data_IF_065278414579
#
_entry.id   IF_065278414579
#
_cell.length_a   1.000
_cell.length_b   1.000
_cell.length_c   1.000
_cell.angle_alpha   90.00
_cell.angle_beta   90.00
_cell.angle_gamma   90.00
#
_symmetry.space_group_name_H-M   'P 1'
#
loop_
_entity.id
_entity.type
_entity.pdbx_description
1 polymer ?
#
# COMPACT_ATOMS: atom_id res chain seq x y z
N UNK A 1 -10.57 -29.62 31.22
CA UNK A 1 -10.46 -28.46 29.64
C UNK A 1 -9.10 -28.33 29.51
N UNK A 2 -8.35 -28.71 28.49
CA UNK A 2 -6.77 -28.42 27.71
C UNK A 2 -6.40 -27.55 28.10
N UNK A 3 -5.69 -27.12 28.54
CA UNK A 3 -5.15 -25.72 28.58
C UNK A 3 -4.57 -24.87 27.26
N UNK A 4 -4.55 -26.01 26.14
CA UNK A 4 -3.97 -25.62 25.20
C UNK A 4 -5.08 -24.85 24.09
N UNK A 5 -6.31 -24.84 24.77
CA UNK A 5 -7.40 -24.60 23.89
C UNK A 5 -7.77 -22.91 24.13
N UNK A 6 -6.96 -22.44 24.76
CA UNK A 6 -6.69 -21.68 25.27
C UNK A 6 -6.05 -20.00 25.10
N UNK A 7 -5.09 -20.50 24.03
CA UNK A 7 -4.08 -19.75 23.29
C UNK A 7 -4.96 -18.99 22.55
N UNK A 8 -5.27 -17.86 22.14
CA UNK A 8 -5.77 -17.45 21.27
C UNK A 8 -5.40 -17.20 19.55
N UNK A 9 -5.39 -17.40 18.92
CA UNK A 9 -4.39 -17.73 17.52
C UNK A 9 -4.14 -16.04 17.51
N UNK A 10 -2.92 -15.68 17.23
CA UNK A 10 -2.21 -14.12 17.21
C UNK A 10 -2.55 -13.60 15.82
N UNK A 11 -3.50 -12.50 15.90
CA UNK A 11 -4.03 -11.40 14.78
C UNK A 11 -2.82 -10.60 14.31
N UNK A 12 -2.16 -10.41 13.38
CA UNK A 12 -1.69 -9.41 12.91
C UNK A 12 -1.48 -7.80 12.97
N UNK A 13 -2.47 -7.60 14.17
CA UNK A 13 -2.88 -6.28 13.83
C UNK A 13 -1.70 -5.01 14.23
N UNK A 14 -1.36 -4.33 12.64
CA UNK A 14 -0.55 -3.38 12.78
C UNK A 14 0.81 -4.21 12.46
N UNK A 15 1.19 -5.42 12.44
CA UNK A 15 2.39 -6.01 11.85
C UNK A 15 2.50 -5.49 10.37
N UNK A 16 3.78 -5.12 10.12
CA UNK A 16 4.35 -4.31 8.72
C UNK A 16 5.78 -5.61 8.23
N UNK A 17 6.17 -6.00 9.17
CA UNK A 17 7.35 -7.26 9.14
C UNK A 17 6.30 -8.61 8.89
N UNK A 18 6.91 -9.40 7.56
CA UNK A 18 6.85 -10.62 6.88
C UNK A 18 7.28 -11.51 7.91
N UNK A 19 8.60 -11.17 8.07
CA UNK A 19 9.20 -12.17 9.03
C UNK A 19 9.01 -12.27 10.42
N UNK A 20 8.82 -11.43 10.86
CA UNK A 20 7.84 -10.93 12.32
C UNK A 20 6.36 -12.33 12.46
N UNK A 21 5.74 -11.61 11.37
CA UNK A 21 4.66 -12.62 11.29
C UNK A 21 4.15 -13.76 10.99
N UNK A 22 5.43 -14.57 10.26
CA UNK A 22 6.11 -15.98 10.04
C UNK A 22 6.56 -16.48 11.13
N UNK A 23 7.46 -16.00 11.69
CA UNK A 23 8.31 -16.66 13.01
C UNK A 23 7.57 -16.84 14.43
N UNK A 24 7.11 -15.77 14.05
CA UNK A 24 5.96 -15.61 15.78
C UNK A 24 4.55 -16.61 15.74
N UNK A 25 4.50 -17.07 14.41
CA UNK A 25 2.76 -18.14 14.76
C UNK A 25 1.68 -16.79 14.37
N UNK A 26 1.86 -15.34 13.83
CA UNK A 26 0.69 -14.84 13.65
C UNK A 26 0.23 -15.31 12.08
N UNK A 27 -1.51 -14.83 12.20
CA UNK A 27 -2.54 -15.88 11.11
C UNK A 27 -2.00 -14.80 10.04
N UNK A 28 -1.86 -15.20 8.64
CA UNK A 28 -2.11 -14.99 7.18
C UNK A 28 -2.55 -14.79 6.49
N UNK A 29 -3.29 -14.00 5.96
CA UNK A 29 -4.08 -13.99 4.49
C UNK A 29 -2.65 -13.88 3.71
N UNK A 30 -2.88 -15.17 2.73
CA UNK A 30 -1.93 -15.33 2.06
C UNK A 30 -2.23 -15.29 0.74
N UNK A 31 -1.05 -14.02 0.34
CA UNK A 31 -1.61 -13.35 -0.74
C UNK A 31 -0.37 -13.93 -1.95
N UNK A 32 0.72 -14.81 -1.80
CA UNK A 32 2.07 -14.89 -2.21
C UNK A 32 1.38 -15.87 -3.46
N UNK A 33 0.62 -16.17 -4.49
CA UNK A 33 0.36 -16.68 -5.88
C UNK A 33 0.46 -15.56 -6.72
N UNK A 34 -0.15 -14.25 -6.22
CA UNK A 34 0.05 -12.40 -6.87
C UNK A 34 1.16 -12.25 -6.91
N UNK A 35 2.02 -12.56 -5.52
CA UNK A 35 3.21 -12.00 -5.68
C UNK A 35 4.40 -12.84 -6.34
N UNK A 36 3.86 -14.23 -6.72
CA UNK A 36 4.62 -14.61 -7.65
C UNK A 36 4.46 -14.16 -8.97
N UNK A 37 3.10 -14.34 -9.50
CA UNK A 37 2.71 -13.23 -10.65
C UNK A 37 3.51 -11.96 -11.23
N UNK A 38 3.54 -11.48 -9.91
CA UNK A 38 4.25 -9.58 -10.36
C UNK A 38 5.63 -10.19 -10.30
N UNK A 39 6.38 -10.81 -9.73
CA UNK A 39 7.66 -11.08 -9.79
C UNK A 39 8.59 -11.92 -10.71
N UNK A 40 7.28 -12.98 -11.54
CA UNK A 40 8.01 -13.54 -12.25
C UNK A 40 7.84 -12.63 -14.05
N UNK A 41 7.11 -12.01 -13.71
CA UNK A 41 6.68 -10.58 -14.88
C UNK A 41 7.74 -9.49 -14.62
N UNK A 42 8.58 -9.56 -13.48
CA UNK A 42 9.50 -8.89 -13.92
C UNK A 42 9.70 -7.39 -13.43
N UNK A 43 8.72 -6.46 -14.21
CA UNK A 43 8.20 -4.89 -14.20
C UNK A 43 8.33 -3.83 -13.20
N UNK A 44 8.81 -2.77 -13.37
CA UNK A 44 8.72 -2.06 -12.56
C UNK A 44 7.15 -1.70 -12.22
N UNK A 45 6.41 -2.31 -11.27
CA UNK A 45 5.15 -1.68 -10.78
C UNK A 45 5.03 0.11 -9.86
N UNK A 46 3.87 -0.02 -9.62
CA UNK A 46 3.40 1.29 -8.98
C UNK A 46 1.90 0.57 -8.35
N UNK A 47 1.92 0.77 -7.23
CA UNK A 47 0.69 0.04 -6.93
C UNK A 47 0.00 1.35 -5.10
N UNK A 48 -1.10 2.34 -5.54
CA UNK A 48 -1.61 2.81 -4.73
C UNK A 48 -2.83 2.38 -3.72
N UNK A 49 -2.80 2.51 -2.44
CA UNK A 49 -4.26 1.64 -1.65
C UNK A 49 -4.31 2.85 -0.62
N UNK A 50 -5.35 2.65 0.11
CA UNK A 50 -5.89 3.51 1.16
C UNK A 50 -4.83 2.77 2.39
N UNK A 51 -5.12 4.23 3.42
CA UNK A 51 -4.06 3.60 4.29
C UNK A 51 -4.49 2.21 5.16
N UNK A 52 -3.76 1.10 5.98
CA UNK A 52 -4.18 0.00 6.56
C UNK A 52 -4.52 -0.81 5.21
N UNK A 53 -4.26 -0.87 4.50
CA UNK A 53 -4.57 -2.32 3.44
C UNK A 53 -3.10 -2.70 3.43
N UNK A 54 -2.13 -3.20 4.18
CA UNK A 54 -1.27 -4.53 4.36
C UNK A 54 -0.07 -3.43 2.77
N UNK A 55 0.00 -2.60 2.24
CA UNK A 55 1.14 -2.20 1.39
C UNK A 55 2.74 -2.60 1.92
N UNK A 56 2.62 -2.23 3.25
CA UNK A 56 3.95 -2.75 3.57
C UNK A 56 4.11 -3.74 4.21
N UNK A 57 3.30 -4.66 4.48
CA UNK A 57 3.34 -5.95 4.69
C UNK A 57 3.76 -6.90 3.29
N UNK A 58 3.23 -6.28 2.40
CA UNK A 58 3.80 -6.72 0.89
C UNK A 58 4.97 -6.18 0.49
N UNK A 59 5.58 -5.27 0.99
CA UNK A 59 6.94 -4.99 0.33
C UNK A 59 7.69 -6.15 1.28
N UNK A 60 7.65 -6.01 2.31
CA UNK A 60 8.30 -6.88 3.30
C UNK A 60 8.26 -8.69 3.05
N UNK A 61 7.28 -8.37 2.61
CA UNK A 61 7.08 -10.06 1.90
C UNK A 61 7.80 -10.14 0.36
N UNK A 62 8.20 -8.94 -0.57
CA UNK A 62 8.66 -9.16 -1.48
C UNK A 62 10.38 -8.71 -1.31
N UNK A 63 10.70 -8.37 -0.14
CA UNK A 63 11.44 -8.40 0.42
C UNK A 63 12.41 -9.37 0.83
N UNK A 64 11.36 -10.01 1.55
CA UNK A 64 11.88 -11.52 2.04
C UNK A 64 11.69 -12.49 0.63
N UNK A 65 11.23 -12.53 -0.29
CA UNK A 65 11.25 -13.23 -1.33
C UNK A 65 12.70 -13.51 -2.02
N UNK A 66 13.22 -11.95 -2.26
CA UNK A 66 14.12 -11.40 -2.96
C UNK A 66 15.64 -11.48 -2.29
N UNK A 67 15.52 -12.06 -0.87
CA UNK A 67 16.26 -12.37 0.03
C UNK A 67 16.20 -13.99 0.17
N UNK A 68 15.35 -14.43 -0.68
CA UNK A 68 16.15 -15.96 -0.78
C UNK A 68 15.13 -16.79 0.64
N UNK A 69 14.72 -15.86 1.35
CA UNK A 69 14.25 -16.17 2.64
C UNK A 69 12.80 -17.49 2.46
N UNK A 70 13.33 -18.49 1.97
CA UNK A 70 12.36 -19.42 1.53
C UNK A 70 11.43 -20.43 2.79
N UNK A 71 12.11 -20.55 3.87
CA UNK A 71 11.98 -21.15 5.01
C UNK A 71 10.52 -20.12 5.50
N UNK A 72 10.32 -18.49 5.21
CA UNK A 72 9.14 -18.04 5.65
C UNK A 72 7.94 -18.32 4.73
N UNK A 73 8.39 -18.99 3.37
CA UNK A 73 6.90 -19.36 2.60
C UNK A 73 6.92 -20.38 2.58
N UNK A 74 7.27 -21.70 3.86
CA UNK A 74 6.48 -22.96 3.61
C UNK A 74 4.86 -22.90 4.21
N UNK A 75 4.22 -24.09 2.85
CA UNK A 75 2.76 -23.83 3.44
C UNK A 75 1.86 -22.53 2.78
N UNK A 76 3.04 -21.96 1.68
CA UNK A 76 2.11 -20.76 1.23
C UNK A 76 1.98 -21.09 -0.38
N UNK A 77 1.23 -20.56 -1.23
CA UNK A 77 1.40 -20.62 -2.38
C UNK A 77 2.48 -20.66 -3.15
N UNK A 78 3.03 -19.59 -3.37
CA UNK A 78 4.20 -19.55 -4.15
C UNK A 78 5.36 -20.20 -3.21
N UNK A 79 5.59 -21.19 -1.69
CA UNK A 79 6.59 -22.25 -1.80
C UNK A 79 6.12 -23.48 -2.80
N UNK A 80 4.90 -23.65 -3.08
CA UNK A 80 4.85 -24.41 -4.11
C UNK A 80 4.97 -24.09 -5.54
N UNK A 81 4.74 -23.15 -6.20
CA UNK A 81 5.14 -22.27 -7.41
C UNK A 81 6.76 -22.48 -7.85
N UNK A 82 7.07 -21.78 -6.92
CA UNK A 82 8.96 -21.46 -6.96
C UNK A 82 9.82 -22.34 -6.62
N UNK A 83 10.56 -22.67 -7.67
CA UNK A 83 11.64 -23.76 -8.05
C UNK A 83 12.80 -23.41 -7.38
N UNK A 84 13.44 -22.04 -7.81
CA UNK A 84 14.79 -21.42 -7.75
C UNK A 84 14.62 -20.26 -6.80
N UNK A 85 14.72 -20.16 -5.70
CA UNK A 85 15.16 -19.25 -5.06
C UNK A 85 16.73 -18.49 -4.53
N UNK A 86 16.70 -17.29 -5.51
CA UNK A 86 17.47 -16.84 -5.72
C UNK A 86 17.60 -15.80 -4.70
N UNK A 87 18.71 -15.38 -4.42
CA UNK A 87 19.10 -14.48 -3.12
C UNK A 87 19.67 -13.14 -3.89
N UNK A 88 18.75 -11.84 -4.14
CA UNK A 88 19.30 -10.57 -5.21
C UNK A 88 19.40 -9.89 -3.76
N UNK A 89 20.51 -8.69 -4.37
CA UNK A 89 20.21 -7.35 -3.63
C UNK A 89 19.44 -6.78 -3.28
N UNK A 90 18.85 -5.93 -2.40
CA UNK A 90 17.58 -5.46 -1.87
C UNK A 90 17.89 -4.21 -1.48
N UNK A 91 17.45 -3.21 -1.89
CA UNK A 91 17.71 -1.59 -1.68
C UNK A 91 16.08 -0.82 -1.39
N UNK A 92 15.75 -1.50 -0.21
CA UNK A 92 14.40 -0.96 0.53
C UNK A 92 13.88 0.52 0.92
N UNK A 93 13.45 1.20 0.54
CA UNK A 93 13.40 3.08 0.92
C UNK A 93 11.66 3.21 1.38
N UNK A 94 11.84 3.11 2.75
CA UNK A 94 10.53 3.65 3.29
C UNK A 94 10.11 5.07 3.82
N UNK A 95 9.99 5.69 3.07
CA UNK A 95 9.31 7.14 3.23
C UNK A 95 8.92 7.52 4.11
N UNK A 96 8.27 6.99 5.29
CA UNK A 96 7.19 7.02 6.07
C UNK A 96 8.69 7.54 7.48
N UNK A 97 9.40 7.13 7.32
CA UNK A 97 10.06 7.27 8.84
C UNK A 97 10.94 9.18 9.40
N UNK A 98 10.50 9.92 8.30
CA UNK A 98 10.77 11.20 8.51
C UNK A 98 9.82 12.07 8.41
N UNK A 99 9.84 13.40 9.53
CA UNK A 99 8.90 14.73 9.47
C UNK A 99 8.52 15.10 8.49
N UNK A 100 9.11 15.70 7.25
CA UNK A 100 9.27 16.20 5.99
C UNK A 100 8.67 17.69 6.50
N UNK A 101 9.39 18.53 7.51
CA UNK A 101 8.77 20.04 8.01
C UNK A 101 9.52 21.04 6.94
N UNK A 102 10.77 20.48 7.31
CA UNK A 102 11.70 21.86 6.48
C UNK A 102 12.68 20.65 4.81
N UNK A 103 13.47 21.66 4.23
CA UNK A 103 13.56 21.06 2.76
C UNK A 103 15.02 19.96 3.24
N UNK A 104 15.30 20.31 4.45
CA UNK A 104 16.81 19.28 4.68
C UNK A 104 16.57 17.63 4.91
N UNK A 105 15.26 18.14 5.55
CA UNK A 105 14.86 16.58 6.21
C UNK A 105 14.84 15.02 4.62
N UNK A 106 14.19 15.96 3.76
CA UNK A 106 14.66 14.64 2.73
C UNK A 106 15.70 14.23 2.21
N UNK A 107 16.08 15.17 2.12
CA UNK A 107 17.79 15.27 1.82
C UNK A 107 18.77 14.47 2.86
N UNK A 108 18.44 14.86 3.94
CA UNK A 108 19.37 14.26 5.04
C UNK A 108 18.81 12.74 5.30
N UNK A 109 17.78 12.42 4.36
CA UNK A 109 17.24 11.35 4.82
C UNK A 109 17.78 10.26 4.03
N UNK A 110 17.29 10.46 2.64
CA UNK A 110 18.41 9.99 1.35
C UNK A 110 19.58 9.92 1.85
N UNK A 111 20.26 10.88 2.59
CA UNK A 111 21.83 10.27 2.30
C UNK A 111 22.09 9.43 3.61
N UNK A 112 21.20 9.33 4.47
CA UNK A 112 21.69 8.12 5.62
C UNK A 112 20.88 6.90 5.04
N UNK A 113 19.98 6.88 4.32
CA UNK A 113 19.68 5.43 3.76
C UNK A 113 20.76 5.36 2.54
N UNK A 114 21.67 6.20 1.76
CA UNK A 114 22.21 6.11 0.75
C UNK A 114 23.84 5.51 1.63
N UNK A 115 24.02 6.10 2.41
CA UNK A 115 25.06 6.02 3.57
C UNK A 115 25.43 4.46 4.15
N UNK A 116 24.23 4.08 4.28
CA UNK A 116 23.47 2.41 4.93
C UNK A 116 23.92 1.32 3.78
N UNK A 117 23.50 1.93 2.46
CA UNK A 117 23.59 1.41 1.25
C UNK A 117 25.26 1.12 0.75
N UNK A 118 25.72 2.53 0.80
CA UNK A 118 27.59 2.74 0.38
C UNK A 118 28.67 1.81 1.15
N UNK A 119 27.96 1.79 2.79
CA UNK A 119 28.60 0.74 3.90
C UNK A 119 28.59 -0.41 3.38
N UNK A 120 27.48 -1.12 2.74
CA UNK A 120 27.27 -2.81 2.89
C UNK A 120 27.72 -3.01 0.89
N UNK A 121 27.94 -2.18 0.42
CA UNK A 121 28.19 -2.34 -0.87
C UNK A 121 29.78 -1.42 -1.64
N UNK A 122 30.59 -1.49 -0.49
CA UNK A 122 31.71 -0.56 -0.51
C UNK A 122 32.14 0.83 -1.64
N UNK A 123 31.23 1.59 -1.11
CA UNK A 123 31.32 3.08 -1.79
C UNK A 123 32.06 3.57 -1.34
N UNK A 124 32.65 4.10 -1.54
CA UNK A 124 33.49 5.42 -0.60
C UNK A 124 33.51 6.72 -1.50
N UNK A 125 33.03 7.15 -2.76
CA UNK A 125 32.70 8.18 -2.68
C UNK A 125 31.72 9.21 -2.49
N UNK A 126 31.60 10.06 -1.48
CA UNK A 126 30.79 10.66 -0.91
C UNK A 126 30.62 12.24 -1.14
N UNK A 127 30.94 12.09 -1.83
CA UNK A 127 30.70 14.17 -2.38
C UNK A 127 30.36 14.20 -4.01
N UNK A 128 28.82 13.59 -3.77
CA UNK A 128 27.77 13.61 -5.02
C UNK A 128 26.83 13.79 -4.69
N UNK A 129 25.65 14.29 -5.69
CA UNK A 129 24.31 14.20 -5.60
C UNK A 129 23.54 12.77 -5.20
N UNK A 130 22.30 12.94 -3.87
CA UNK A 130 22.03 11.16 -4.19
C UNK A 130 21.68 10.62 -5.26
N UNK A 131 21.45 11.49 -6.47
CA UNK A 131 21.25 10.62 -7.40
C UNK A 131 22.37 9.74 -8.16
N UNK A 132 23.48 10.74 -8.24
CA UNK A 132 24.87 9.83 -8.58
C UNK A 132 25.36 8.57 -7.53
N UNK A 133 25.20 9.01 -6.08
CA UNK A 133 24.91 8.08 -5.14
C UNK A 133 24.64 7.18 -5.30
N UNK A 134 23.12 6.67 -5.65
CA UNK A 134 21.85 6.41 -5.96
C UNK A 134 22.50 5.02 -7.06
N UNK A 135 22.69 5.90 -8.08
CA UNK A 135 23.33 4.61 -9.29
C UNK A 135 24.34 4.13 -9.20
N UNK A 136 25.31 5.01 -8.28
CA UNK A 136 26.47 4.08 -7.90
C UNK A 136 26.40 2.79 -6.76
N UNK A 137 25.50 3.08 -5.94
CA UNK A 137 25.02 1.82 -4.66
C UNK A 137 24.38 0.83 -5.83
N UNK A 138 23.46 0.60 -6.56
CA UNK A 138 23.32 0.37 -7.59
C UNK A 138 23.81 -0.74 -8.68
N UNK A 139 24.98 -0.10 -9.56
CA UNK A 139 26.05 -0.37 -9.89
C UNK A 139 26.78 -1.53 -8.75
N UNK A 140 27.50 -0.94 -8.09
CA UNK A 140 28.24 -1.54 -6.97
C UNK A 140 27.55 -2.93 -6.94
N UNK A 141 26.34 -2.45 -5.90
CA UNK A 141 25.55 -3.58 -5.35
C UNK A 141 25.40 -4.96 -6.86
N UNK A 142 25.45 -4.95 -8.16
CA UNK A 142 25.69 -5.41 -9.12
C UNK A 142 26.42 -6.35 -9.64
N UNK A 143 27.87 -5.15 -9.30
CA UNK A 143 28.97 -5.98 -9.73
C UNK A 143 29.59 -6.54 -8.70
N UNK A 144 29.26 -7.08 -7.33
CA UNK A 144 29.29 -7.21 -5.94
C UNK A 144 28.71 -8.68 -6.47
N UNK A 145 27.32 -8.78 -6.29
CA UNK A 145 26.86 -10.15 -6.12
C UNK A 145 26.69 -10.93 -7.65
N UNK A 146 27.18 -10.41 -8.51
CA UNK A 146 26.91 -10.49 -10.00
C UNK A 146 25.18 -10.98 -10.62
N UNK A 147 24.29 -10.39 -9.37
CA UNK A 147 23.00 -10.24 -9.22
C UNK A 147 21.79 -9.21 -9.91
N UNK A 148 21.09 -8.94 -10.68
CA UNK A 148 20.58 -7.82 -10.56
C UNK A 148 19.65 -7.15 -9.46
N UNK A 149 20.10 -5.56 -9.02
CA UNK A 149 18.63 -5.43 -7.85
C UNK A 149 17.67 -4.93 -7.81
N UNK A 150 17.06 -5.39 -6.90
CA UNK A 150 15.40 -5.05 -6.27
C UNK A 150 15.58 -3.97 -5.45
N UNK A 151 14.88 -2.89 -5.92
CA UNK A 151 14.28 -1.43 -5.37
C UNK A 151 12.93 -1.43 -5.31
N UNK A 152 12.59 -1.09 -3.60
CA UNK A 152 11.23 -1.09 -2.74
C UNK A 152 11.05 -0.20 -2.31
N UNK A 153 10.38 0.58 -2.58
CA UNK A 153 9.80 2.13 -1.76
C UNK A 153 8.68 2.08 -1.54
N UNK A 154 8.42 2.16 -0.27
CA UNK A 154 7.09 2.59 0.41
C UNK A 154 6.89 4.19 0.75
N UNK A 155 5.78 4.36 1.01
CA UNK A 155 5.06 5.43 1.07
C UNK A 155 5.62 6.96 0.56
N UNK A 156 5.87 6.54 -1.15
CA UNK A 156 6.56 7.61 -1.74
C UNK A 156 6.43 8.98 -1.69
N UNK A 157 5.15 8.96 -1.30
CA UNK A 157 4.21 10.57 -1.80
C UNK A 157 4.45 11.28 -0.13
N UNK A 158 4.74 10.60 0.81
CA UNK A 158 5.13 10.75 2.25
C UNK A 158 5.49 12.73 2.13
N UNK A 159 6.37 12.68 1.63
CA UNK A 159 7.23 14.15 1.44
C UNK A 159 5.85 15.10 1.05
N UNK A 160 5.55 14.47 0.08
CA UNK A 160 4.65 15.38 -1.02
C UNK A 160 3.32 16.18 -0.27
N UNK A 161 3.23 14.58 0.82
CA UNK A 161 1.44 14.72 1.59
C UNK A 161 1.46 15.79 3.19
N UNK A 162 2.77 15.63 3.36
CA UNK A 162 3.56 16.58 4.24
C UNK A 162 3.88 18.01 4.35
N UNK A 163 3.91 18.38 2.60
CA UNK A 163 4.35 19.55 2.70
C UNK A 163 2.96 20.08 1.62
N UNK A 164 2.16 19.27 1.80
CA UNK A 164 0.61 19.88 1.07
C UNK A 164 0.44 21.37 1.13
N UNK A 165 0.98 21.75 2.79
CA UNK A 165 0.04 23.65 2.60
C UNK A 165 1.42 24.54 2.56
N UNK A 166 2.48 23.74 1.94
CA UNK A 166 3.90 24.46 1.89
C UNK A 166 3.97 25.23 0.47
N UNK A 167 3.82 25.05 -0.71
CA UNK A 167 3.80 24.79 -2.37
C UNK A 167 5.21 25.42 -2.56
N UNK A 168 6.34 26.36 -1.69
CA UNK A 168 7.47 26.15 -2.33
C UNK A 168 8.56 24.85 -1.68
N UNK A 169 8.15 24.38 -0.20
CA UNK A 169 8.65 23.03 0.42
C UNK A 169 8.72 21.59 -1.03
N UNK A 170 6.92 21.96 -1.24
CA UNK A 170 6.45 20.72 -1.98
C UNK A 170 7.27 20.94 -3.06
N UNK A 171 7.41 22.02 -4.00
CA UNK A 171 8.31 22.25 -5.13
C UNK A 171 9.70 21.28 -5.25
N UNK A 172 10.50 21.91 -4.14
CA UNK A 172 12.33 21.43 -3.86
C UNK A 172 11.69 19.49 -3.65
N UNK A 173 10.93 19.11 -2.52
CA UNK A 173 10.73 17.99 -2.87
C UNK A 173 10.35 17.22 -3.54
N UNK A 174 9.45 17.85 -4.32
CA UNK A 174 9.48 17.47 -6.38
C UNK A 174 10.53 16.80 -6.78
N UNK A 175 11.21 17.91 -6.83
CA UNK A 175 12.33 17.99 -7.78
C UNK A 175 13.58 16.64 -6.81
N UNK A 176 13.80 17.13 -5.99
CA UNK A 176 14.38 16.10 -5.19
C UNK A 176 13.94 14.65 -5.74
N UNK A 177 12.44 14.49 -5.32
CA UNK A 177 12.34 12.87 -5.63
C UNK A 177 12.31 12.25 -7.36
N UNK A 178 12.21 13.35 -8.12
CA UNK A 178 12.09 13.19 -9.61
C UNK A 178 13.65 12.99 -9.82
N UNK A 179 14.72 13.92 -9.40
CA UNK A 179 15.58 13.67 -9.78
C UNK A 179 16.69 12.37 -9.05
N UNK A 180 16.01 11.76 -7.87
CA UNK A 180 16.49 10.47 -6.92
C UNK A 180 15.60 9.16 -8.06
N UNK A 181 14.64 9.30 -8.25
CA UNK A 181 13.78 8.34 -9.21
C UNK A 181 14.25 8.32 -10.57
N UNK A 182 14.39 9.38 -11.60
CA UNK A 182 15.27 9.20 -12.73
C UNK A 182 16.33 8.07 -12.69
N UNK A 183 16.69 8.18 -12.13
CA UNK A 183 18.01 7.07 -11.67
C UNK A 183 17.19 5.59 -11.79
N UNK A 184 16.30 5.35 -11.67
CA UNK A 184 16.08 4.23 -11.61
C UNK A 184 15.37 3.64 -13.73
N UNK A 185 15.31 4.77 -14.07
CA UNK A 185 15.18 4.48 -15.82
C UNK A 185 16.76 4.36 -16.32
N UNK A 186 18.09 5.42 -15.90
CA UNK A 186 19.23 5.00 -16.26
C UNK A 186 19.58 3.54 -15.52
N UNK A 187 18.86 3.33 -14.48
CA UNK A 187 19.91 1.89 -13.98
C UNK A 187 19.45 0.71 -15.08
N UNK A 188 18.08 0.46 -15.62
CA UNK A 188 17.12 -0.50 -16.10
C UNK A 188 18.02 -1.98 -15.88
N UNK A 189 19.40 -1.74 -16.88
CA UNK A 189 20.58 -2.60 -17.28
C UNK A 189 20.69 -3.43 -16.09
N UNK A 190 20.46 -2.95 -14.86
CA UNK A 190 20.98 -3.27 -13.44
C UNK A 190 19.87 -3.85 -12.56
N UNK A 191 18.64 -3.47 -12.84
CA UNK A 191 17.33 -3.66 -12.31
C UNK A 191 17.30 -4.65 -12.51
N UNK A 192 16.48 -5.91 -11.48
CA UNK A 192 16.05 -7.24 -11.50
C UNK A 192 14.31 -6.67 -11.14
N UNK A 193 13.70 -5.76 -10.45
CA UNK A 193 12.48 -5.51 -10.12
C UNK A 193 12.37 -4.26 -9.21
N UNK A 194 11.66 -3.41 -9.58
CA UNK A 194 11.09 -2.12 -8.95
C UNK A 194 9.76 -2.47 -8.62
N UNK A 195 9.25 -1.88 -7.30
CA UNK A 195 8.21 -2.17 -6.37
C UNK A 195 7.63 -0.39 -5.23
N UNK A 196 7.06 0.37 -6.17
CA UNK A 196 6.66 1.52 -5.40
C UNK A 196 5.11 1.95 -5.24
N UNK A 197 5.21 2.10 -3.87
CA UNK A 197 3.33 2.49 -3.43
C UNK A 197 3.49 3.49 -2.43
N UNK A 198 2.46 3.73 -2.55
CA UNK A 198 1.82 4.95 -1.60
C UNK A 198 0.45 5.28 -1.31
N UNK A 199 -0.17 6.20 -0.97
CA UNK A 199 -1.52 6.41 -0.78
C UNK A 199 -2.38 6.64 -1.84
N UNK A 200 -1.91 7.73 -2.38
CA UNK A 200 -2.15 8.18 -3.09
C UNK A 200 -1.49 8.39 -4.76
N UNK A 201 -1.99 8.77 -5.74
CA UNK A 201 -1.11 8.93 -7.30
C UNK A 201 -0.88 10.63 -6.96
N UNK A 202 -0.94 11.20 -6.02
CA UNK A 202 -0.28 12.56 -5.92
C UNK A 202 0.82 13.18 -6.53
N UNK A 203 1.47 13.20 -7.34
CA UNK A 203 2.67 13.71 -7.64
C UNK A 203 2.81 12.79 -8.65
N UNK A 204 2.41 11.69 -9.16
CA UNK A 204 2.93 10.98 -9.65
C UNK A 204 3.22 10.85 -11.22
N UNK A 205 2.33 11.74 -11.82
CA UNK A 205 3.49 12.58 -12.93
C UNK A 205 4.42 13.58 -12.66
N UNK A 206 4.54 14.19 -12.14
CA UNK A 206 5.83 15.01 -11.75
C UNK A 206 7.04 14.29 -10.96
N UNK A 207 7.08 13.40 -10.50
CA UNK A 207 7.69 12.61 -9.83
C UNK A 207 8.29 11.58 -10.81
N UNK A 208 7.36 10.69 -11.38
CA UNK A 208 7.61 9.33 -12.29
C UNK A 208 7.60 9.63 -13.98
N UNK A 209 7.24 10.89 -14.13
CA UNK A 209 7.59 11.58 -15.75
C UNK A 209 8.42 10.93 -16.40
N UNK A 210 9.35 10.84 -16.19
CA UNK A 210 10.38 9.90 -16.84
C UNK A 210 10.66 8.69 -16.65
N UNK A 211 9.43 7.69 -15.82
CA UNK A 211 9.75 6.48 -15.74
C UNK A 211 8.54 5.90 -16.50
N UNK A 212 8.81 5.83 -18.03
CA UNK A 212 7.59 5.17 -18.80
C UNK A 212 7.38 4.38 -18.26
N UNK A 213 8.00 2.86 -17.99
CA UNK A 213 8.32 1.99 -18.09
C UNK A 213 7.51 1.43 -16.87
N UNK A 214 7.42 2.27 -16.13
CA UNK A 214 6.26 2.17 -14.72
C UNK A 214 4.82 1.67 -15.06
N UNK A 215 4.46 0.58 -14.44
CA UNK A 215 3.14 0.05 -14.92
C UNK A 215 2.18 0.05 -13.71
N UNK A 216 1.66 0.65 -13.73
CA UNK A 216 0.35 1.00 -12.49
C UNK A 216 -0.64 -0.20 -12.39
N UNK A 217 -0.49 -0.68 -11.31
CA UNK A 217 -1.26 -1.82 -10.86
C UNK A 217 -2.67 -1.69 -10.16
N UNK A 218 -2.74 0.03 -9.65
CA UNK A 218 -3.86 0.29 -8.84
C UNK A 218 -5.26 0.03 -9.26
N UNK A 219 -5.59 -0.09 -10.21
CA UNK A 219 -7.08 -0.53 -10.89
C UNK A 219 -7.02 -1.93 -11.46
N UNK A 220 -5.45 -2.61 -11.77
CA UNK A 220 -5.70 -3.35 -12.79
C UNK A 220 -6.55 -4.65 -12.39
N UNK A 221 -7.25 -5.07 -13.03
CA UNK A 221 -8.22 -6.65 -12.78
C UNK A 221 -7.77 -7.53 -11.75
N UNK A 222 -6.44 -7.94 -12.23
CA UNK A 222 -5.67 -8.86 -11.82
C UNK A 222 -5.06 -8.67 -10.34
N UNK A 223 -4.67 -7.26 -10.02
CA UNK A 223 -4.42 -7.28 -8.25
C UNK A 223 -5.47 -6.74 -7.70
N UNK A 224 -6.45 -6.68 -7.67
CA UNK A 224 -7.67 -5.85 -7.21
C UNK A 224 -7.07 -6.28 -5.67
N UNK A 225 -7.61 -7.69 -5.48
CA UNK A 225 -7.07 -8.61 -4.26
C UNK A 225 -5.80 -8.44 -3.02
N UNK A 226 -4.74 -7.97 -3.94
CA UNK A 226 -3.67 -8.05 -3.67
C UNK A 226 -3.12 -7.38 -2.05
N UNK A 227 -3.99 -6.26 -1.61
CA UNK A 227 -3.94 -5.74 -0.14
C UNK A 227 -5.39 -6.12 0.15
N UNK A 228 -5.61 -5.72 1.17
CA UNK A 228 -7.02 -5.69 1.96
C UNK A 228 -7.02 -7.55 1.88
N UNK A 229 -8.82 -7.91 2.24
CA UNK A 229 -9.07 -8.76 2.65
C UNK A 229 -10.49 -9.09 2.01
N UNK A 230 -10.60 -10.80 1.09
CA UNK A 230 -12.22 -10.78 0.74
C UNK A 230 -12.83 -11.45 1.63
N UNK A 231 -14.02 -11.59 1.54
CA UNK A 231 -15.17 -12.34 2.45
C UNK A 231 -14.22 -13.36 2.65
N UNK A 232 -14.00 -14.46 1.26
CA UNK A 232 -14.01 -15.54 1.79
C UNK A 232 -12.43 -16.00 2.41
N UNK A 233 -11.63 -14.82 2.07
CA UNK A 233 -10.33 -15.36 2.74
C UNK A 233 -10.29 -15.02 4.43
N UNK A 234 -11.75 -14.24 4.93
CA UNK A 234 -11.93 -13.79 5.94
C UNK A 234 -12.01 -15.33 7.00
N UNK A 235 -13.46 -15.52 5.98
CA UNK A 235 -14.30 -16.84 6.42
C UNK A 235 -13.53 -18.02 6.72
N UNK A 236 -12.30 -18.36 5.50
CA UNK A 236 -11.27 -19.18 5.63
C UNK A 236 -10.19 -19.01 6.74
N UNK A 237 -9.87 -17.97 6.78
CA UNK A 237 -8.45 -17.75 7.83
C UNK A 237 -9.37 -17.43 9.26
N UNK A 238 -10.01 -16.92 9.55
CA UNK A 238 -10.33 -16.18 10.53
C UNK A 238 -11.84 -17.37 11.33
N UNK A 239 -12.00 -18.22 10.66
CA UNK A 239 -13.33 -18.70 11.34
C UNK A 239 -13.63 -18.99 12.64
N UNK A 240 -12.55 -19.27 13.67
CA UNK A 240 -12.61 -19.17 14.97
C UNK A 240 -12.88 -18.30 15.76
N UNK A 241 -12.23 -16.91 15.33
CA UNK A 241 -12.47 -15.67 15.77
C UNK A 241 -14.12 -15.60 15.44
N UNK A 242 -14.09 -15.61 13.92
CA UNK A 242 -15.23 -14.99 13.62
C UNK A 242 -16.66 -15.86 14.34
N UNK A 243 -16.37 -17.17 15.04
CA UNK A 243 -17.32 -17.64 16.09
C UNK A 243 -17.03 -16.97 17.47
N UNK A 244 -16.10 -16.49 17.59
CA UNK A 244 -16.16 -16.30 19.00
C UNK A 244 -16.97 -14.54 18.91
N UNK A 245 -16.34 -13.79 18.43
CA UNK A 245 -17.13 -12.53 17.91
C UNK A 245 -18.59 -12.67 17.41
N UNK A 246 -19.06 -13.60 17.19
CA UNK A 246 -20.96 -13.81 17.61
C UNK A 246 -21.23 -14.52 18.40
N UNK A 247 -20.31 -15.78 19.36
CA UNK A 247 -20.94 -15.28 20.86
C UNK A 247 -21.16 -13.93 21.41
N UNK A 248 -19.72 -13.67 21.39
CA UNK A 248 -19.77 -12.45 22.43
C UNK A 248 -20.65 -10.99 21.84
N UNK A 249 -21.57 -11.27 21.00
CA UNK A 249 -22.41 -10.13 20.53
C UNK A 249 -23.62 -10.82 20.71
N UNK A 250 -23.94 -12.10 20.54
CA UNK A 250 -25.28 -12.77 20.65
C UNK A 250 -25.87 -12.68 19.04
N UNK A 251 -25.09 -12.87 18.21
CA UNK A 251 -25.39 -13.06 16.92
C UNK A 251 -25.19 -14.80 16.32
N UNK A 252 -25.80 -14.81 15.31
CA UNK A 252 -25.32 -16.10 14.28
C UNK A 252 -24.15 -15.94 13.46
N UNK A 253 -23.60 -16.99 12.93
CA UNK A 253 -22.49 -16.19 12.39
C UNK A 253 -22.25 -15.68 10.63
N UNK A 254 -24.00 -15.60 10.64
CA UNK A 254 -24.29 -14.99 9.24
C UNK A 254 -24.88 -13.75 9.60
N UNK A 255 -25.66 -13.40 10.66
CA UNK A 255 -25.19 -11.38 11.19
C UNK A 255 -24.20 -11.05 10.84
N UNK A 256 -23.24 -12.14 11.38
CA UNK A 256 -21.84 -11.36 12.37
C UNK A 256 -21.20 -11.01 11.15
N UNK A 257 -21.10 -11.91 9.77
CA UNK A 257 -20.57 -11.43 8.59
C UNK A 257 -21.41 -10.82 7.50
N UNK A 258 -22.70 -9.96 7.76
CA UNK A 258 -23.41 -9.61 7.39
C UNK A 258 -22.67 -7.90 7.82
N UNK A 259 -22.59 -8.09 8.97
CA UNK A 259 -22.41 -6.88 9.85
C UNK A 259 -21.04 -6.21 9.65
N UNK A 260 -19.93 -7.49 10.21
CA UNK A 260 -18.57 -6.86 8.89
C UNK A 260 -18.50 -6.14 7.52
N UNK A 261 -19.51 -6.97 6.83
CA UNK A 261 -19.39 -6.59 5.24
C UNK A 261 -20.26 -5.12 5.59
N UNK A 262 -21.76 -4.65 6.38
CA UNK A 262 -21.78 -3.41 6.01
C UNK A 262 -20.80 -2.41 6.61
N UNK A 263 -20.14 -2.87 7.50
CA UNK A 263 -19.33 -2.16 8.32
C UNK A 263 -17.22 -1.89 7.60
N UNK A 264 -16.89 -2.68 6.86
CA UNK A 264 -15.94 -2.57 6.82
C UNK A 264 -15.41 -3.08 5.31
N UNK A 265 -16.32 -3.33 4.30
CA UNK A 265 -16.52 -3.76 2.90
C UNK A 265 -16.57 -2.93 2.10
N UNK A 266 -16.47 -2.91 0.99
CA UNK A 266 -17.26 -1.86 -0.09
C UNK A 266 -16.30 -1.53 -0.97
N UNK A 267 -15.08 -1.70 -0.47
CA UNK A 267 -13.87 -1.00 -1.26
C UNK A 267 -13.36 -1.96 -2.22
N UNK A 268 -13.76 -1.40 -3.76
CA UNK A 268 -13.47 -1.42 -5.08
C UNK A 268 -12.49 -1.02 -5.64
N UNK A 269 -11.63 -1.66 -5.92
CA UNK A 269 -11.04 -1.24 -6.76
C UNK A 269 -10.70 -1.42 -8.41
N UNK A 270 -11.42 -2.18 -9.22
CA UNK A 270 -11.74 -1.86 -10.46
C UNK A 270 -13.51 -2.73 -10.71
N UNK A 271 -13.85 -1.62 -11.84
CA UNK A 271 -15.34 -2.02 -12.07
C UNK A 271 -15.65 -3.79 -12.57
N UNK A 272 -14.48 -4.56 -13.24
CA UNK A 272 -14.54 -5.37 -13.14
C UNK A 272 -14.26 -6.72 -12.18
N UNK A 273 -14.00 -6.38 -11.51
CA UNK A 273 -14.32 -7.16 -10.12
C UNK A 273 -15.22 -6.55 -9.35
N UNK A 274 -16.00 -7.35 -9.23
CA UNK A 274 -17.24 -7.08 -7.68
C UNK A 274 -17.03 -7.69 -6.21
N UNK A 275 -15.96 -8.02 -5.69
CA UNK A 275 -15.76 -8.50 -4.92
C UNK A 275 -14.99 -7.18 -4.16
N UNK A 276 -15.95 -6.91 -3.28
CA UNK A 276 -15.49 -5.65 -2.18
C UNK A 276 -14.66 -6.56 -1.37
N UNK A 277 -13.43 -5.39 -1.30
CA UNK A 277 -12.44 -5.39 -0.08
C UNK A 277 -12.97 -4.82 0.93
N UNK A 278 -12.24 -6.16 2.39
CA UNK A 278 -12.31 -5.12 3.36
C UNK A 278 -10.92 -4.32 3.89
N UNK A 279 -11.32 -3.35 4.64
CA UNK A 279 -9.98 -3.22 5.39
C UNK A 279 -9.68 -3.92 6.84
N UNK A 280 -8.20 -4.61 6.39
CA UNK A 280 -7.43 -5.65 7.50
C UNK A 280 -7.42 -5.24 8.60
N UNK A 281 -6.63 -3.73 9.04
CA UNK A 281 -7.09 -2.78 10.28
C UNK A 281 -8.58 -2.91 11.14
N UNK A 282 -9.58 -2.54 10.45
CA UNK A 282 -11.03 -2.68 10.56
C UNK A 282 -11.12 -4.08 11.33
N UNK A 283 -11.00 -5.04 10.19
CA UNK A 283 -11.55 -6.39 10.56
C UNK A 283 -10.52 -6.90 11.79
N UNK A 284 -9.02 -7.10 11.87
CA UNK A 284 -8.65 -7.15 12.62
C UNK A 284 -8.71 -6.83 13.98
N UNK A 285 -9.22 -5.68 14.12
CA UNK A 285 -9.35 -5.18 15.38
C UNK A 285 -10.73 -5.59 16.02
N UNK A 286 -11.91 -5.71 15.33
CA UNK A 286 -13.25 -6.14 15.84
C UNK A 286 -13.08 -7.34 15.98
N UNK A 287 -11.63 -8.72 15.27
CA UNK A 287 -11.75 -9.73 15.52
C UNK A 287 -11.35 -9.73 17.40
N UNK A 288 -10.21 -8.90 17.40
CA UNK A 288 -9.70 -8.70 18.67
C UNK A 288 -10.40 -8.07 19.44
N UNK A 289 -11.25 -7.15 19.43
CA UNK A 289 -12.08 -6.53 20.77
C UNK A 289 -13.15 -6.99 21.55
N UNK A 290 -13.83 -7.84 19.90
CA UNK A 290 -15.10 -8.12 20.05
C UNK A 290 -16.31 -7.19 19.69
N UNK A 291 -15.65 -5.91 19.34
CA UNK A 291 -16.65 -4.80 19.39
C UNK A 291 -16.14 -4.14 17.69
N UNK A 292 -17.43 -4.05 17.32
CA UNK A 292 -17.86 -3.03 16.18
C UNK A 292 -17.39 -1.85 16.06
N UNK A 293 -16.59 -1.15 16.07
CA UNK A 293 -15.69 0.20 15.72
C UNK A 293 -15.37 0.73 14.66
N UNK A 294 -15.11 2.08 14.56
CA UNK A 294 -14.88 2.46 13.53
C UNK A 294 -12.67 2.96 13.36
N UNK A 295 -12.53 1.64 13.98
CA UNK A 295 -10.88 1.69 14.00
C UNK A 295 -10.19 2.24 13.32
N UNK A 296 -10.89 2.81 12.08
CA UNK A 296 -9.64 3.26 10.51
C UNK A 296 -9.80 4.71 10.63
N UNK A 297 -11.47 5.25 11.13
CA UNK A 297 -11.03 6.63 10.81
C UNK A 297 -9.95 6.98 12.09
N UNK A 298 -10.03 6.29 13.32
CA UNK A 298 -8.95 7.13 14.49
C UNK A 298 -7.83 7.17 13.68
N UNK A 299 -7.42 6.75 13.03
CA UNK A 299 -5.72 6.24 12.55
C UNK A 299 -5.35 6.37 11.50
N UNK A 300 -6.54 6.44 9.90
CA UNK A 300 -6.70 6.35 8.77
C UNK A 300 -6.98 7.76 8.39
N UNK A 301 -7.02 8.57 8.90
CA UNK A 301 -7.43 9.93 8.31
C UNK A 301 -5.98 10.67 8.24
N UNK A 302 -5.78 10.84 6.46
CA UNK A 302 -4.71 11.92 6.57
C UNK A 302 -5.27 13.39 6.96
N UNK A 303 -4.13 14.06 8.11
CA UNK A 303 -4.06 15.30 7.84
C UNK A 303 -4.15 16.20 6.53
N UNK A 304 -3.37 15.93 6.14
CA UNK A 304 -3.47 16.79 4.26
C UNK A 304 -5.42 16.76 3.73
N UNK A 305 -5.72 15.59 3.79
CA UNK A 305 -7.05 15.26 3.11
C UNK A 305 -8.00 16.42 4.10
N UNK A 306 -8.26 16.41 5.73
CA UNK A 306 -8.76 17.59 6.52
C UNK A 306 -8.60 18.78 6.24
N UNK A 307 -7.17 19.13 5.89
CA UNK A 307 -6.80 20.68 5.35
C UNK A 307 -7.01 21.40 4.55
N UNK A 308 -6.87 19.60 3.00
CA UNK A 308 -7.56 20.14 1.79
C UNK A 308 -9.42 20.42 1.78
N UNK A 309 -9.78 19.75 2.14
CA UNK A 309 -11.36 19.51 3.05
C UNK A 309 -11.98 20.95 3.48
N UNK A 310 -10.66 21.35 3.96
CA UNK A 310 -11.41 22.84 5.01
C UNK A 310 -11.51 24.03 4.16
N UNK A 311 -10.50 24.18 3.18
CA UNK A 311 -9.72 25.10 1.89
C UNK A 311 -11.01 25.08 0.99
N UNK A 312 -11.71 23.94 0.17
CA UNK A 312 -12.01 23.48 -0.86
C UNK A 312 -13.43 24.20 -0.66
N UNK A 313 -14.04 24.48 -1.86
CA UNK A 313 -15.33 25.39 -2.09
C UNK A 313 -16.11 24.30 -2.73
N UNK A 314 -15.69 22.82 -2.76
CA UNK A 314 -16.68 21.95 -3.71
C UNK A 314 -17.75 20.99 -2.22
N UNK A 315 -18.64 21.31 -2.75
CA UNK A 315 -20.12 20.38 -1.96
C UNK A 315 -19.85 19.21 -1.60
N UNK A 316 -19.50 18.81 0.08
CA UNK A 316 -19.75 17.62 -0.10
C UNK A 316 -20.24 16.46 -0.04
N UNK A 317 -21.91 17.15 0.03
CA UNK A 317 -22.79 16.60 -0.15
C UNK A 317 -23.28 15.76 -1.69
N UNK A 318 -22.54 16.29 -2.68
CA UNK A 318 -22.81 16.24 -3.87
C UNK A 318 -21.65 14.92 -4.33
N UNK A 319 -20.60 14.32 -3.33
CA UNK A 319 -19.63 13.18 -3.45
C UNK A 319 -20.50 11.90 -3.64
N UNK A 320 -21.73 11.52 -3.22
CA UNK A 320 -22.34 10.21 -3.59
C UNK A 320 -22.76 10.34 -4.68
N UNK A 321 -22.93 9.76 -5.63
CA UNK A 321 -23.26 9.07 -6.94
C UNK A 321 -22.44 10.03 -7.76
N UNK A 322 -21.01 10.88 -7.87
CA UNK A 322 -20.34 11.56 -9.06
C UNK A 322 -19.83 10.58 -9.67
N UNK A 323 -20.36 11.40 -11.32
CA UNK A 323 -19.33 10.46 -12.10
C UNK A 323 -17.78 11.05 -12.37
N UNK A 324 -17.12 10.35 -12.73
CA UNK A 324 -15.73 10.70 -13.10
C UNK A 324 -15.06 9.73 -14.06
N UNK A 325 -14.33 10.17 -14.97
CA UNK A 325 -13.72 9.35 -16.46
C UNK A 325 -12.47 9.04 -15.14
N UNK A 326 -11.92 7.96 -15.44
CA UNK A 326 -10.63 6.93 -15.56
C UNK A 326 -9.23 7.93 -15.26
N UNK A 327 -9.33 8.75 -16.28
CA UNK A 327 -8.18 10.27 -16.02
C UNK A 327 -8.68 11.37 -14.63
N UNK A 328 -9.53 11.38 -14.07
CA UNK A 328 -9.77 12.28 -13.28
C UNK A 328 -9.56 11.47 -12.04
N UNK A 329 -9.60 9.86 -11.87
CA UNK A 329 -9.45 9.08 -10.71
C UNK A 329 -8.25 9.21 -10.35
N UNK A 330 -6.95 8.72 -11.95
CA UNK A 330 -5.95 9.30 -11.60
C UNK A 330 -5.39 10.17 -12.00
N UNK A 331 -5.45 11.45 -11.49
CA UNK A 331 -5.58 12.96 -11.77
C UNK A 331 -4.77 12.92 -10.51
N UNK A 332 -3.28 13.20 -10.35
CA UNK A 332 -2.04 13.55 -9.75
C UNK A 332 -1.82 14.78 -9.13
N UNK A 333 -3.14 15.87 -9.55
CA UNK A 333 -3.04 17.13 -8.88
C UNK A 333 -3.89 17.09 -7.74
N UNK A 334 -3.39 17.76 -6.48
CA UNK A 334 -3.87 18.41 -5.51
C UNK A 334 -4.72 19.35 -5.74
N UNK A 335 -5.67 19.27 -6.26
CA UNK A 335 -6.76 20.14 -6.18
C UNK A 335 -7.81 20.63 -5.49
N UNK A 336 -7.77 21.64 -4.88
CA UNK A 336 -8.87 22.29 -3.91
C UNK A 336 -10.28 22.45 -4.18
N UNK A 337 -10.01 22.92 -5.65
CA UNK A 337 -11.51 22.95 -6.17
C UNK A 337 -11.75 21.55 -6.58
N UNK A 338 -10.82 20.57 -6.68
CA UNK A 338 -11.53 19.16 -7.20
C UNK A 338 -10.85 18.21 -6.28
N UNK A 339 -11.52 17.89 -5.39
CA UNK A 339 -10.85 17.24 -3.82
C UNK A 339 -11.12 15.67 -4.34
N UNK A 340 -12.19 15.23 -5.38
CA UNK A 340 -12.36 13.90 -5.43
C UNK A 340 -11.43 13.29 -5.88
N UNK A 341 -10.35 12.95 -6.62
CA UNK A 341 -9.81 12.05 -6.81
C UNK A 341 -8.69 11.57 -5.56
N UNK A 342 -8.55 12.74 -4.74
CA UNK A 342 -7.45 12.76 -3.39
C UNK A 342 -8.76 11.77 -2.08
N UNK A 343 -9.70 12.05 -2.53
CA UNK A 343 -10.69 11.30 -1.32
C UNK A 343 -10.99 9.67 -1.63
N UNK A 344 -10.90 10.22 -3.03
CA UNK A 344 -11.35 8.37 -3.52
C UNK A 344 -10.24 7.64 -3.12
N UNK A 345 -8.64 7.87 -3.43
CA UNK A 345 -7.49 7.48 -3.20
C UNK A 345 -7.18 7.26 -1.70
N UNK A 346 -7.60 8.03 -1.03
CA UNK A 346 -7.61 8.18 0.56
C UNK A 346 -8.40 6.95 1.15
N UNK A 347 -9.54 6.80 0.48
CA UNK A 347 -10.20 6.07 0.78
C UNK A 347 -11.81 5.85 1.54
N UNK A 348 -12.19 6.96 1.16
CA UNK A 348 -13.17 7.48 1.69
C UNK A 348 -14.44 6.98 0.59
N UNK A 349 -14.19 7.27 -0.86
CA UNK A 349 -15.19 7.22 -1.80
C UNK A 349 -14.59 5.15 -2.59
N UNK A 350 -15.39 4.74 -2.82
CA UNK A 350 -15.07 3.36 -3.92
C UNK A 350 -16.04 3.59 -5.00
N UNK A 351 -15.94 2.41 -6.20
CA UNK A 351 -16.12 2.50 -7.27
C UNK A 351 -17.69 1.49 -6.98
N UNK A 352 -18.99 2.45 -7.13
CA UNK A 352 -19.87 2.10 -7.58
C UNK A 352 -20.54 1.07 -8.69
N UNK A 353 -20.34 1.89 -9.87
CA UNK A 353 -20.23 1.50 -11.24
C UNK A 353 -19.76 1.96 -12.20
N UNK A 354 -19.56 1.56 -13.26
CA UNK A 354 -18.87 1.70 -14.44
C UNK A 354 -19.75 1.80 -15.59
N UNK A 355 -19.59 2.98 -16.55
CA UNK A 355 -20.99 2.71 -17.74
C UNK A 355 -19.04 2.63 -18.83
N UNK A 356 -19.47 1.76 -19.31
CA UNK A 356 -18.49 0.77 -20.90
C UNK A 356 -19.10 1.99 -21.59
N UNK A 357 -19.82 2.62 -22.14
CA UNK A 357 -20.07 3.74 -23.10
C UNK A 357 -19.22 4.86 -23.36
N UNK A 358 -19.27 5.33 -21.97
CA UNK A 358 -18.73 7.01 -21.73
C UNK A 358 -17.70 6.59 -20.82
N UNK A 359 -17.44 5.86 -20.23
CA UNK A 359 -15.94 5.58 -19.71
C UNK A 359 -15.80 5.80 -18.44
N UNK A 360 -17.61 5.83 -17.70
CA UNK A 360 -17.36 6.49 -16.41
C UNK A 360 -17.65 5.90 -15.62
N UNK A 361 -16.80 6.10 -14.13
CA UNK A 361 -16.91 5.77 -12.90
C UNK A 361 -18.35 6.54 -12.28
N UNK A 362 -19.52 5.85 -11.48
CA UNK A 362 -19.86 6.53 -10.66
C UNK A 362 -18.71 6.05 -9.02
N UNK A 363 -19.17 6.85 -8.26
CA UNK A 363 -18.68 7.07 -7.19
C UNK A 363 -19.47 7.09 -6.04
N UNK A 364 -19.33 6.77 -4.88
CA UNK A 364 -19.93 6.45 -3.97
C UNK A 364 -19.40 6.53 -2.45
N UNK A 365 -19.52 7.60 -1.52
CA UNK A 365 -19.56 7.55 -0.08
C UNK A 365 -19.39 5.93 0.85
N UNK A 366 -17.62 5.80 1.01
CA UNK A 366 -17.52 4.70 1.89
C UNK A 366 -18.54 4.36 2.96
N UNK A 367 -19.73 4.09 3.29
CA UNK A 367 -20.60 4.28 4.76
C UNK A 367 -19.87 3.11 5.39
N UNK A 368 -18.85 3.82 6.41
CA UNK A 368 -18.63 2.71 7.57
C UNK A 368 -19.08 2.71 8.82
N UNK A 369 -20.40 3.60 8.77
CA UNK A 369 -21.37 4.04 9.90
C UNK A 369 -22.48 3.75 9.67
N UNK A 370 -23.35 3.52 10.18
CA UNK A 370 -25.17 3.46 10.17
C UNK A 370 -25.73 4.79 9.55
N UNK A 371 -25.97 5.27 8.52
CA UNK A 371 -26.53 6.82 8.70
C UNK A 371 -27.32 6.64 9.89
N UNK A 372 -27.65 8.29 10.15
CA UNK A 372 -28.47 8.46 11.12
C UNK A 372 -30.60 8.20 10.40
N UNK A 373 -30.09 7.79 9.19
CA UNK A 373 -31.55 7.31 8.67
C UNK A 373 -31.80 5.95 8.82
N UNK A 374 -31.19 5.41 9.41
CA UNK A 374 -30.95 3.45 9.74
C UNK A 374 -31.55 3.14 10.95
N UNK A 375 -30.96 4.46 11.51
CA UNK A 375 -31.39 4.73 13.09
C UNK A 375 -33.25 5.17 13.49
#
# INVERSE_FOLDING_TARGET
>A
MNVDSMISRKLPIGIQSFEKLRTEGYLYVDKTELVYRLVKLGKPYFLSRPRRFGKSLLLSTLEAYFLGKKELFEGLAIGELEQDWFTYPVLHLDLNAEKYDRKECLVNFLESQLQSWESTYGVTEINRSCSIRFMTVIRRAYEQTGRRVVVLIDEYDKPMLRSFDNPELQYEFRETLMAFYTVLKDADAYLQFVFITGVTKFAQMGIFSNLNQLQDISLHPAYTTLCGMTRAEIETVFASELQSLACANGLTYEETMEKLTRRYDGYHFNYRNWEGMFNPFSVLNTLSTGLFENAWFASGTPTFLADMLRKTDFDLRDLDGIEVSSASLSDDRADIHNPVPMIYQSGYLTIKKYDSQFGLYTLCLLYTSPSPRDM
#
